data_IF_437832346504
#
_entry.id   IF_437832346504
#
_cell.length_a   1.000
_cell.length_b   1.000
_cell.length_c   1.000
_cell.angle_alpha   90.00
_cell.angle_beta   90.00
_cell.angle_gamma   90.00
#
_symmetry.space_group_name_H-M   'P 1'
#
loop_
_entity.id
_entity.type
_entity.pdbx_description
1 polymer ?
#
# COMPACT_ATOMS: atom_id res chain seq x y z
N UNK A 1 7.45 16.98 -25.48
CA UNK A 1 6.50 16.27 -25.50
C UNK A 1 5.30 16.63 -25.12
N UNK A 2 4.22 16.83 -25.49
CA UNK A 2 2.57 16.99 -25.03
C UNK A 2 2.14 16.17 -24.07
N UNK A 3 2.59 16.40 -23.15
CA UNK A 3 1.37 16.22 -21.58
C UNK A 3 0.06 15.70 -21.91
N UNK A 4 0.09 14.76 -22.50
CA UNK A 4 -1.29 14.00 -22.91
C UNK A 4 -2.07 13.18 -21.31
N UNK A 5 -3.16 12.94 -20.63
CA UNK A 5 -3.32 12.36 -20.06
C UNK A 5 -3.33 10.51 -19.42
N UNK A 6 -2.84 10.26 -21.18
CA UNK A 6 -2.45 9.06 -21.46
C UNK A 6 -1.02 8.91 -21.21
N UNK A 7 0.15 9.98 -21.47
CA UNK A 7 1.66 10.00 -21.24
C UNK A 7 1.52 10.29 -19.20
N UNK A 8 0.59 10.73 -18.89
CA UNK A 8 0.67 11.38 -17.29
C UNK A 8 0.55 10.10 -16.30
N UNK A 9 -0.54 9.21 -17.29
CA UNK A 9 -1.33 8.20 -16.53
C UNK A 9 -0.35 6.82 -16.09
N UNK A 10 0.26 6.80 -17.86
CA UNK A 10 1.75 5.64 -18.07
C UNK A 10 2.85 6.20 -16.87
N UNK A 11 3.36 7.52 -16.79
CA UNK A 11 4.49 7.68 -15.80
C UNK A 11 3.81 7.49 -14.48
N UNK A 12 2.33 7.66 -13.91
CA UNK A 12 2.19 7.71 -12.86
C UNK A 12 2.64 6.46 -11.99
N UNK A 13 1.91 5.31 -13.03
CA UNK A 13 1.90 3.56 -12.66
C UNK A 13 2.99 3.19 -13.21
N UNK A 14 4.53 3.64 -13.86
CA UNK A 14 6.09 3.13 -13.68
C UNK A 14 6.08 3.83 -12.41
N UNK A 15 5.86 4.98 -11.54
CA UNK A 15 6.12 5.77 -10.52
C UNK A 15 5.78 5.12 -9.10
N UNK A 16 4.49 4.28 -9.08
CA UNK A 16 3.65 3.48 -8.63
C UNK A 16 3.92 2.75 -7.25
N UNK A 17 5.17 1.67 -7.66
CA UNK A 17 5.56 0.91 -7.25
C UNK A 17 6.73 1.47 -6.06
N UNK A 18 7.36 2.59 -6.71
CA UNK A 18 7.83 3.62 -5.38
C UNK A 18 7.55 4.27 -4.54
N UNK A 19 5.87 4.80 -5.24
CA UNK A 19 5.27 5.67 -4.31
C UNK A 19 4.63 4.86 -3.35
N UNK A 20 4.40 3.89 -3.36
CA UNK A 20 3.93 2.88 -2.49
C UNK A 20 5.09 2.32 -1.05
N UNK A 21 6.13 2.00 -1.67
CA UNK A 21 6.96 2.07 -0.87
C UNK A 21 7.35 2.74 0.31
N UNK A 22 7.71 3.85 -0.71
CA UNK A 22 7.49 5.22 0.41
C UNK A 22 6.50 5.67 1.24
N UNK A 23 5.17 5.63 0.83
CA UNK A 23 4.01 5.84 1.64
C UNK A 23 3.87 4.93 2.83
N UNK A 24 4.55 3.30 2.62
CA UNK A 24 4.35 2.82 3.84
C UNK A 24 5.35 3.13 4.50
N UNK A 25 6.66 3.24 4.52
CA UNK A 25 7.65 3.89 4.88
C UNK A 25 7.52 4.89 5.82
N UNK A 26 7.51 6.02 5.40
CA UNK A 26 6.98 7.55 5.83
C UNK A 26 5.94 7.04 6.43
N UNK A 27 4.68 6.00 6.42
CA UNK A 27 3.97 6.10 7.16
C UNK A 27 4.20 5.77 8.88
N UNK A 28 5.33 4.33 9.11
CA UNK A 28 5.97 3.74 10.14
C UNK A 28 6.58 5.23 10.73
N UNK A 29 7.29 5.76 9.90
CA UNK A 29 8.14 6.86 10.62
C UNK A 29 6.91 8.07 11.35
N UNK A 30 5.88 8.55 10.77
CA UNK A 30 5.41 9.44 11.20
C UNK A 30 4.75 8.82 12.77
N UNK A 31 4.10 7.80 12.45
CA UNK A 31 3.24 7.25 13.81
C UNK A 31 3.99 6.51 14.64
N UNK A 32 5.61 6.26 14.33
CA UNK A 32 6.66 5.92 14.97
C UNK A 32 6.41 4.05 15.75
N UNK A 33 6.12 3.75 14.39
CA UNK A 33 5.75 2.15 14.34
C UNK A 33 6.94 1.30 13.67
N UNK A 34 6.71 -0.16 13.90
CA UNK A 34 8.23 -0.68 12.57
C UNK A 34 7.37 -1.22 11.69
N UNK A 35 5.93 -0.98 11.39
CA UNK A 35 4.94 -1.74 10.68
C UNK A 35 5.71 -1.85 8.97
N UNK A 36 5.56 -0.96 8.72
CA UNK A 36 6.26 -0.14 7.61
C UNK A 36 7.77 -0.71 7.30
N UNK A 37 8.27 -0.88 8.13
CA UNK A 37 9.89 -1.33 8.38
C UNK A 37 9.96 -2.67 8.36
N UNK A 38 8.81 -3.64 8.52
CA UNK A 38 8.63 -5.16 8.77
C UNK A 38 8.33 -5.38 7.69
N UNK A 39 7.15 -4.39 6.68
CA UNK A 39 6.70 -5.01 5.50
C UNK A 39 7.78 -4.57 4.05
N UNK A 40 8.88 -3.66 4.62
CA UNK A 40 9.70 -3.19 3.95
C UNK A 40 11.16 -4.25 3.79
N UNK A 41 11.70 -5.26 4.89
CA UNK A 41 11.93 -6.40 5.11
C UNK A 41 11.66 -7.38 4.42
N UNK A 42 10.44 -7.58 4.37
CA UNK A 42 9.91 -8.75 3.33
C UNK A 42 9.69 -8.30 1.98
N UNK A 43 9.69 -7.22 1.35
CA UNK A 43 9.56 -6.69 -0.10
C UNK A 43 11.39 -6.41 -0.69
N UNK A 44 12.11 -6.33 0.34
CA UNK A 44 13.83 -6.27 -0.22
C UNK A 44 13.65 -7.94 -0.48
N UNK A 45 13.51 -9.31 0.62
CA UNK A 45 13.87 -10.02 0.30
C UNK A 45 13.07 -11.15 -0.56
N UNK A 46 11.76 -10.18 -1.10
CA UNK A 46 10.91 -10.93 -2.16
C UNK A 46 11.67 -10.60 -3.48
N UNK A 47 12.04 -9.07 -3.60
CA UNK A 47 13.02 -8.77 -4.61
C UNK A 47 13.76 -9.55 -5.18
N UNK A 48 14.97 -10.05 -4.04
CA UNK A 48 16.17 -10.23 -3.89
C UNK A 48 15.94 -11.96 -4.15
N UNK A 49 15.04 -12.81 -4.06
CA UNK A 49 14.85 -13.88 -4.23
C UNK A 49 13.95 -13.89 -5.35
N UNK A 50 13.33 -13.44 -6.41
CA UNK A 50 12.94 -13.30 -7.81
C UNK A 50 13.85 -12.96 -8.78
N UNK A 51 15.29 -12.05 -8.06
CA UNK A 51 16.42 -11.89 -8.50
C UNK A 51 17.17 -12.95 -8.90
N UNK A 52 17.17 -13.67 -7.79
CA UNK A 52 18.24 -14.86 -7.94
C UNK A 52 17.47 -16.07 -8.80
N UNK A 53 15.94 -16.17 -8.46
CA UNK A 53 15.27 -17.26 -9.15
C UNK A 53 15.20 -16.89 -10.99
N UNK A 54 15.13 -15.97 -11.32
CA UNK A 54 15.32 -15.06 -12.51
C UNK A 54 16.63 -15.42 -13.27
N UNK A 55 17.68 -15.46 -12.05
CA UNK A 55 19.12 -15.74 -12.40
C UNK A 55 19.54 -17.68 -12.91
N UNK A 56 18.71 -18.33 -11.86
CA UNK A 56 18.64 -19.73 -12.00
C UNK A 56 17.86 -20.02 -12.82
N UNK A 57 17.06 -19.38 -13.57
CA UNK A 57 16.17 -20.19 -14.79
C UNK A 57 16.82 -20.04 -15.95
N UNK A 58 17.32 -18.68 -16.02
CA UNK A 58 18.64 -18.96 -17.60
C UNK A 58 19.67 -19.86 -17.77
N UNK A 59 19.98 -20.59 -16.65
CA UNK A 59 20.98 -21.72 -16.65
C UNK A 59 21.00 -22.97 -16.88
N UNK A 60 19.39 -23.19 -17.06
CA UNK A 60 18.34 -24.58 -17.17
C UNK A 60 18.15 -25.27 -18.29
N UNK A 61 18.82 -25.49 -18.90
CA UNK A 61 18.65 -25.93 -20.41
C UNK A 61 17.26 -26.62 -20.95
N UNK A 62 16.41 -27.45 -20.20
CA UNK A 62 15.33 -27.86 -19.52
C UNK A 62 13.81 -26.94 -20.05
N UNK A 63 14.30 -25.95 -19.27
CA UNK A 63 13.26 -24.70 -19.28
C UNK A 63 13.41 -23.96 -20.58
N UNK A 64 14.41 -24.11 -21.24
CA UNK A 64 14.68 -23.40 -22.74
C UNK A 64 13.65 -23.62 -23.65
N UNK A 65 12.87 -24.62 -23.18
CA UNK A 65 11.75 -25.51 -24.60
C UNK A 65 10.17 -24.45 -24.43
N UNK A 66 10.54 -23.40 -24.10
CA UNK A 66 9.36 -22.70 -23.80
C UNK A 66 9.39 -21.09 -24.43
N UNK A 67 8.68 -20.61 -25.25
CA UNK A 67 7.85 -19.64 -25.58
C UNK A 67 7.25 -18.86 -24.92
N UNK A 68 7.35 -18.95 -23.52
CA UNK A 68 7.00 -18.69 -22.61
C UNK A 68 7.01 -17.69 -21.73
N UNK A 69 8.51 -17.25 -21.69
CA UNK A 69 9.15 -16.36 -21.50
C UNK A 69 9.80 -15.29 -22.86
N UNK A 70 8.57 -15.37 -23.50
CA UNK A 70 8.71 -14.20 -24.82
C UNK A 70 8.72 -13.05 -24.14
N UNK A 71 9.79 -12.29 -23.68
CA UNK A 71 10.00 -11.34 -22.86
C UNK A 71 9.24 -9.79 -24.24
N UNK A 72 8.48 -9.13 -23.91
CA UNK A 72 7.41 -8.09 -24.40
C UNK A 72 8.81 -7.61 -25.27
N UNK A 73 8.33 -6.40 -25.78
CA UNK A 73 9.03 -5.42 -26.54
C UNK A 73 10.22 -4.55 -25.33
N UNK A 74 11.30 -5.23 -24.95
CA UNK A 74 11.98 -4.69 -23.76
C UNK A 74 13.17 -3.67 -24.83
N UNK A 75 13.38 -3.30 -26.10
CA UNK A 75 14.31 -2.70 -26.18
C UNK A 75 14.34 -1.06 -26.56
N UNK A 76 12.49 -0.95 -26.16
CA UNK A 76 12.35 0.76 -26.28
C UNK A 76 12.87 1.32 -24.47
N UNK A 77 13.49 2.49 -24.99
CA UNK A 77 13.71 2.91 -23.84
C UNK A 77 13.09 3.60 -22.57
N UNK A 78 12.20 3.13 -22.80
CA UNK A 78 11.11 3.71 -21.89
C UNK A 78 11.10 2.36 -21.07
N UNK A 79 11.02 1.12 -21.73
CA UNK A 79 11.19 0.04 -20.37
C UNK A 79 12.25 -0.11 -19.98
N UNK A 80 13.57 0.17 -20.16
CA UNK A 80 14.20 0.57 -19.46
C UNK A 80 14.47 1.06 -18.13
N UNK A 81 13.69 1.63 -17.39
CA UNK A 81 14.24 2.69 -15.91
C UNK A 81 14.82 2.23 -14.67
N UNK A 82 15.20 0.39 -14.71
CA UNK A 82 15.91 0.42 -13.58
C UNK A 82 17.16 -0.77 -14.29
N UNK A 83 18.09 0.28 -14.99
CA UNK A 83 19.42 -0.49 -15.21
C UNK A 83 20.22 -0.09 -14.80
N UNK A 84 20.69 -0.50 -13.53
CA UNK A 84 21.99 -0.16 -12.47
C UNK A 84 23.00 -0.47 -12.73
N UNK A 85 24.06 0.33 -13.66
CA UNK A 85 24.39 -0.65 -14.90
C UNK A 85 24.42 -1.43 -16.02
N UNK A 86 25.96 -1.87 -16.73
CA UNK A 86 25.14 -2.81 -17.84
C UNK A 86 24.58 -4.38 -17.60
N UNK A 87 23.90 -4.66 -16.94
CA UNK A 87 23.38 -5.66 -16.73
C UNK A 87 21.95 -5.80 -16.29
N UNK A 88 21.16 -6.03 -17.18
CA UNK A 88 19.86 -6.15 -16.71
C UNK A 88 19.19 -7.09 -15.96
N UNK A 89 19.49 -6.73 -14.51
CA UNK A 89 19.15 -7.79 -13.46
C UNK A 89 17.74 -8.49 -13.14
N UNK A 90 16.69 -8.18 -13.94
CA UNK A 90 15.74 -8.97 -14.05
C UNK A 90 15.00 -8.97 -15.30
N UNK A 91 14.65 -10.33 -15.93
CA UNK A 91 13.41 -10.56 -17.05
C UNK A 91 12.53 -10.20 -16.83
N UNK A 92 12.24 -10.36 -15.16
CA UNK A 92 10.96 -10.51 -14.34
C UNK A 92 10.53 -9.03 -13.96
N UNK A 93 9.49 -8.44 -14.43
CA UNK A 93 9.02 -7.04 -14.36
C UNK A 93 8.89 -7.05 -12.65
N UNK A 94 10.09 -6.23 -12.18
CA UNK A 94 10.24 -5.68 -10.49
C UNK A 94 8.75 -4.92 -9.72
N UNK A 95 8.56 -3.99 -10.91
CA UNK A 95 7.53 -3.09 -10.50
C UNK A 95 5.75 -3.85 -10.20
N UNK A 96 6.01 -4.68 -10.83
CA UNK A 96 4.78 -5.34 -11.07
C UNK A 96 4.31 -6.25 -9.73
N UNK A 97 5.89 -7.13 -9.78
CA UNK A 97 6.26 -7.55 -8.55
C UNK A 97 6.02 -7.11 -6.90
N UNK A 98 6.22 -5.52 -7.09
CA UNK A 98 6.39 -5.03 -5.83
C UNK A 98 4.66 -4.70 -5.93
N UNK A 99 3.65 -4.22 -6.72
CA UNK A 99 2.34 -3.93 -6.44
C UNK A 99 1.56 -5.39 -6.20
N UNK A 100 1.54 -6.44 -6.35
CA UNK A 100 1.29 -7.36 -5.93
C UNK A 100 2.01 -8.51 -4.81
N UNK A 101 2.84 -8.10 -4.07
CA UNK A 101 3.52 -8.32 -2.81
C UNK A 101 2.80 -7.66 -1.86
N UNK A 102 2.56 -6.19 -2.14
CA UNK A 102 2.14 -5.63 -1.17
C UNK A 102 0.62 -6.10 -1.34
N UNK A 103 -0.08 -5.68 -2.41
CA UNK A 103 -1.83 -6.54 -2.27
C UNK A 103 -2.40 -7.80 -1.54
N UNK A 104 -1.21 -8.77 -1.91
CA UNK A 104 -1.37 -9.73 -1.15
C UNK A 104 -0.98 -9.61 0.06
N UNK A 105 0.54 -9.24 0.63
CA UNK A 105 0.98 -9.09 1.85
C UNK A 105 -0.10 -8.36 3.19
N UNK A 106 -0.99 -7.39 2.28
CA UNK A 106 -1.70 -6.78 3.03
C UNK A 106 -3.31 -7.44 3.29
N UNK A 107 -3.75 -7.56 1.84
CA UNK A 107 -4.91 -8.56 1.91
C UNK A 107 -4.62 -10.46 2.51
N UNK A 108 -4.08 -11.02 2.79
CA UNK A 108 -3.84 -11.99 3.81
C UNK A 108 -3.52 -11.32 4.90
N UNK A 109 -2.73 -10.47 5.73
CA UNK A 109 -2.79 -9.49 6.45
C UNK A 109 -3.95 -9.61 7.16
N UNK A 110 -4.72 -8.68 6.16
CA UNK A 110 -6.15 -8.55 6.94
C UNK A 110 -7.10 -9.62 6.89
N UNK A 111 -6.85 -11.10 6.54
CA UNK A 111 -7.85 -11.53 6.59
C UNK A 111 -7.32 -13.03 8.06
N UNK A 112 -6.42 -12.87 8.03
CA UNK A 112 -5.61 -13.98 8.99
C UNK A 112 -5.73 -12.97 10.73
N UNK A 113 -5.19 -11.68 10.79
CA UNK A 113 -5.82 -11.41 11.82
C UNK A 113 -7.07 -11.17 12.02
N UNK A 114 -7.91 -10.64 11.03
CA UNK A 114 -9.39 -10.41 11.01
C UNK A 114 -10.10 -11.89 11.69
N UNK A 115 -9.74 -13.02 10.95
CA UNK A 115 -10.18 -14.07 11.44
C UNK A 115 -9.61 -14.38 13.13
N UNK A 116 -8.73 -14.43 13.38
CA UNK A 116 -8.28 -14.03 14.77
C UNK A 116 -8.91 -13.74 15.76
N UNK A 117 -9.06 -12.24 15.55
CA UNK A 117 -9.80 -11.55 16.45
C UNK A 117 -11.66 -11.64 16.26
N UNK A 118 -12.17 -12.27 15.28
CA UNK A 118 -13.70 -12.50 15.22
C UNK A 118 -13.78 -11.12 14.35
N UNK A 119 -13.61 -10.30 13.31
CA UNK A 119 -13.85 -9.08 13.15
C UNK A 119 -13.37 -9.27 11.43
N UNK A 120 -14.68 -8.63 10.55
CA UNK A 120 -14.07 -8.53 9.23
C UNK A 120 -13.28 -7.16 8.91
N UNK A 121 -11.76 -7.34 8.97
CA UNK A 121 -10.83 -6.20 8.84
C UNK A 121 -10.97 -5.52 7.33
N UNK A 122 -11.30 -6.65 6.11
CA UNK A 122 -11.34 -6.53 4.82
C UNK A 122 -11.95 -5.62 4.85
N UNK A 123 -13.38 -5.39 5.42
CA UNK A 123 -14.74 -4.66 5.31
C UNK A 123 -14.56 -3.31 5.47
N UNK A 124 -13.58 -3.43 7.13
CA UNK A 124 -12.94 -2.07 7.43
C UNK A 124 -12.23 -1.01 6.31
N UNK A 125 -11.33 -1.81 5.71
CA UNK A 125 -10.10 -1.27 4.83
C UNK A 125 -10.30 -1.34 3.39
N UNK A 126 -11.55 -1.77 2.56
CA UNK A 126 -12.29 -2.12 1.88
C UNK A 126 -11.50 -1.12 0.33
N UNK A 127 -11.14 0.13 0.98
CA UNK A 127 -10.50 1.09 0.12
C UNK A 127 -9.49 0.67 -0.09
N UNK A 128 -8.79 0.24 0.20
CA UNK A 128 -7.54 -0.56 0.34
C UNK A 128 -7.49 -1.72 -0.49
N UNK A 129 -8.90 -2.42 -0.72
CA UNK A 129 -8.86 -3.22 -1.77
C UNK A 129 -9.26 -3.15 -2.80
N UNK A 130 -9.76 -1.86 -2.92
CA UNK A 130 -10.62 -1.35 -4.54
C UNK A 130 -9.02 -0.45 -5.00
N UNK A 131 -8.23 0.27 -4.01
CA UNK A 131 -6.86 0.30 -4.81
C UNK A 131 -6.33 -0.27 -5.49
N UNK A 132 -5.77 -1.56 -4.66
CA UNK A 132 -4.32 -1.99 -5.22
C UNK A 132 -5.72 -2.74 -6.49
N UNK A 133 -6.78 -3.73 -6.54
CA UNK A 133 -7.49 -4.24 -7.53
C UNK A 133 -7.33 -3.45 -8.60
N UNK A 134 -7.32 -1.55 -8.55
CA UNK A 134 -7.64 -0.70 -9.56
C UNK A 134 -6.48 -0.71 -10.83
N UNK A 135 -5.21 -0.58 -9.60
CA UNK A 135 -4.14 -0.46 -9.70
C UNK A 135 -3.25 -1.71 -10.79
N UNK A 136 -3.56 -2.89 -10.00
CA UNK A 136 -3.22 -4.21 -10.59
C UNK A 136 -4.19 -4.29 -12.14
N UNK A 137 -5.47 -3.43 -12.12
CA UNK A 137 -6.00 -3.75 -13.45
C UNK A 137 -5.28 -2.42 -14.56
N UNK A 138 -4.78 -1.24 -13.86
CA UNK A 138 -4.10 -0.36 -14.55
C UNK A 138 -2.45 -1.04 -14.99
N UNK A 139 -1.84 -1.58 -14.26
CA UNK A 139 -0.60 -2.11 -14.29
C UNK A 139 -0.63 -3.01 -15.77
N UNK A 140 -2.16 -3.87 -15.81
CA UNK A 140 -2.06 -5.17 -16.87
C UNK A 140 -2.18 -3.98 -18.11
N UNK A 141 -3.08 -3.35 -18.35
CA UNK A 141 -3.74 -2.23 -19.12
C UNK A 141 -2.29 -1.94 -19.73
N UNK A 142 -1.38 -0.71 -18.70
CA UNK A 142 -0.42 -0.14 -19.50
C UNK A 142 1.09 -1.12 -19.94
N UNK A 143 1.25 -1.54 -18.62
CA UNK A 143 2.37 -2.74 -19.18
C UNK A 143 2.87 -3.97 -19.91
N UNK A 144 1.50 -4.16 -20.38
CA UNK A 144 1.54 -5.64 -20.82
C UNK A 144 0.85 -5.39 -22.56
N UNK A 145 0.81 -6.35 -23.35
CA UNK A 145 0.13 -6.77 -24.36
C UNK A 145 -1.34 -6.28 -24.35
N UNK A 146 -1.95 -7.01 -23.31
CA UNK A 146 -3.59 -6.62 -22.92
C UNK A 146 -4.13 -5.28 -23.50
N UNK A 147 -3.58 -3.75 -23.39
CA UNK A 147 -3.77 -2.18 -23.77
C UNK A 147 -3.75 -2.65 -25.31
N UNK A 148 -3.22 -3.24 -25.78
CA UNK A 148 -3.51 -3.52 -27.61
C UNK A 148 -4.74 -4.34 -28.12
N UNK A 149 -4.60 -5.16 -27.00
CA UNK A 149 -5.76 -6.19 -27.28
C UNK A 149 -7.22 -5.68 -27.27
N UNK A 150 -7.14 -4.84 -26.03
CA UNK A 150 -8.37 -4.20 -25.90
C UNK A 150 -8.84 -3.05 -26.66
N UNK A 151 -7.73 -2.02 -27.21
CA UNK A 151 -8.11 -1.49 -28.08
C UNK A 151 -8.50 -1.65 -29.34
N UNK A 152 -8.18 -2.83 -29.98
CA UNK A 152 -8.59 -3.82 -31.12
C UNK A 152 -9.80 -3.85 -30.88
N UNK A 153 -10.49 -4.78 -29.72
CA UNK A 153 -11.28 -5.06 -29.66
C UNK A 153 -12.47 -4.06 -29.39
N UNK A 154 -12.50 -2.66 -28.61
CA UNK A 154 -12.97 -1.89 -29.34
C UNK A 154 -13.21 -0.52 -30.27
N UNK A 155 -12.99 -1.25 -31.23
CA UNK A 155 -12.43 -0.35 -32.38
C UNK A 155 -11.65 0.91 -32.21
N UNK A 156 -11.01 1.07 -31.35
CA UNK A 156 -10.76 2.92 -30.99
C UNK A 156 -10.04 3.03 -32.18
N UNK A 157 -9.58 4.26 -32.61
CA UNK A 157 -8.67 4.86 -33.41
C UNK A 157 -7.04 4.38 -33.07
N UNK A 158 -6.48 3.25 -33.92
CA UNK A 158 -5.19 2.63 -33.50
C UNK A 158 -4.18 3.43 -32.82
N UNK A 159 -4.34 3.51 -32.09
CA UNK A 159 -2.13 3.93 -31.22
C UNK A 159 -2.12 2.84 -30.62
N UNK A 160 -1.14 2.02 -31.52
CA UNK A 160 -0.15 1.37 -30.66
C UNK A 160 0.48 1.87 -29.31
N UNK A 161 -0.04 1.21 -28.23
CA UNK A 161 0.36 1.67 -26.55
C UNK A 161 2.12 0.93 -26.70
N UNK A 162 3.07 1.65 -26.37
CA UNK A 162 3.90 1.21 -25.53
C UNK A 162 3.88 0.25 -24.61
N UNK A 163 4.13 -0.98 -24.70
CA UNK A 163 4.46 -2.08 -23.25
C UNK A 163 5.40 -3.12 -23.41
N UNK A 164 6.37 -3.22 -22.22
CA UNK A 164 7.46 -3.40 -21.86
C UNK A 164 7.18 -4.97 -22.19
N UNK A 165 6.12 -5.39 -21.44
CA UNK A 165 6.05 -6.92 -20.91
C UNK A 165 5.33 -7.50 -21.52
N UNK A 166 5.43 -9.08 -21.84
CA UNK A 166 3.98 -9.95 -21.94
C UNK A 166 2.94 -10.37 -21.23
N UNK A 167 1.96 -10.41 -21.45
CA UNK A 167 0.91 -10.88 -20.22
C UNK A 167 0.74 -12.59 -19.79
N UNK A 168 1.68 -13.06 -20.05
CA UNK A 168 2.44 -14.50 -19.71
C UNK A 168 3.61 -14.04 -18.51
N UNK A 169 4.92 -12.97 -18.81
CA UNK A 169 5.86 -12.80 -17.97
C UNK A 169 5.70 -11.86 -16.68
N UNK A 170 4.57 -11.02 -17.38
CA UNK A 170 3.71 -9.94 -15.93
C UNK A 170 3.09 -11.34 -15.25
N UNK A 171 2.19 -12.44 -15.78
CA UNK A 171 1.57 -13.44 -14.89
C UNK A 171 2.63 -13.86 -13.93
N UNK A 172 3.52 -14.63 -14.61
CA UNK A 172 4.27 -15.30 -13.53
C UNK A 172 5.05 -14.26 -12.74
N UNK A 173 5.59 -12.82 -12.85
CA UNK A 173 5.70 -11.56 -11.64
C UNK A 173 4.81 -11.51 -10.65
N UNK A 174 3.45 -12.03 -11.31
CA UNK A 174 2.30 -11.25 -9.84
C UNK A 174 2.12 -12.60 -9.46
N UNK A 175 2.38 -14.23 -9.84
CA UNK A 175 2.35 -15.37 -9.05
C UNK A 175 3.77 -15.23 -8.27
N UNK A 176 5.00 -14.89 -8.46
CA UNK A 176 5.90 -14.77 -7.72
C UNK A 176 5.86 -14.20 -6.48
N UNK A 177 5.33 -12.87 -6.72
CA UNK A 177 5.43 -11.78 -6.16
C UNK A 177 4.13 -12.19 -4.69
N UNK A 178 3.04 -12.46 -5.76
CA UNK A 178 1.98 -12.79 -4.57
C UNK A 178 2.72 -14.35 -3.70
N UNK A 179 3.46 -15.25 -3.72
CA UNK A 179 3.64 -16.16 -3.50
C UNK A 179 4.34 -15.89 -2.43
N UNK A 180 5.20 -15.16 -2.64
CA UNK A 180 6.43 -14.22 -1.53
C UNK A 180 5.68 -14.04 -0.38
N UNK A 181 4.73 -12.31 -0.94
CA UNK A 181 4.10 -11.95 -0.23
C UNK A 181 3.23 -12.46 0.91
N UNK A 182 2.44 -14.01 0.41
CA UNK A 182 1.74 -14.59 1.49
C UNK A 182 2.93 -15.44 2.16
N UNK A 183 3.69 -15.81 1.58
CA UNK A 183 4.96 -16.50 2.20
C UNK A 183 5.34 -15.55 3.43
N UNK A 184 5.53 -14.73 2.95
CA UNK A 184 6.48 -13.34 4.13
C UNK A 184 5.55 -13.32 5.82
N UNK A 185 3.98 -13.13 5.25
CA UNK A 185 3.06 -13.41 6.31
C UNK A 185 3.21 -14.74 7.38
N UNK A 186 3.10 -15.69 6.56
CA UNK A 186 3.46 -16.94 7.31
C UNK A 186 4.58 -16.72 7.97
N UNK A 187 5.81 -16.55 7.65
CA UNK A 187 6.57 -16.14 8.50
C UNK A 187 6.92 -15.35 9.69
N UNK A 188 5.80 -14.30 9.56
CA UNK A 188 5.93 -13.29 10.24
C UNK A 188 4.96 -13.62 11.37
N UNK A 189 3.71 -14.61 11.80
CA UNK A 189 3.10 -15.43 11.86
C UNK A 189 3.59 -16.40 13.08
N UNK A 190 4.43 -16.94 12.55
CA UNK A 190 5.91 -17.99 12.94
C UNK A 190 6.73 -17.63 14.16
N UNK A 191 6.61 -16.39 13.71
CA UNK A 191 7.65 -15.91 15.07
C UNK A 191 6.63 -15.01 16.17
N UNK A 192 5.63 -15.24 16.18
CA UNK A 192 4.72 -15.05 17.28
C UNK A 192 4.55 -12.87 17.52
N UNK A 193 4.74 -12.52 16.43
CA UNK A 193 4.67 -10.89 16.63
C UNK A 193 3.57 -11.00 16.05
N UNK A 194 2.50 -10.77 16.05
CA UNK A 194 1.37 -10.02 15.50
C UNK A 194 1.23 -8.93 15.75
N UNK A 195 1.82 -7.82 16.78
CA UNK A 195 1.48 -6.81 16.59
C UNK A 195 2.42 -5.92 15.72
N UNK A 196 3.93 -6.66 14.90
CA UNK A 196 4.80 -6.04 13.97
C UNK A 196 3.99 -6.13 12.60
N UNK A 197 2.48 -6.81 12.29
CA UNK A 197 1.91 -6.34 11.14
C UNK A 197 1.37 -5.62 11.03
N UNK A 198 1.28 -5.08 9.53
CA UNK A 198 0.37 -3.87 9.05
C UNK A 198 -1.05 -3.63 9.77
N UNK A 199 -1.37 -4.60 9.97
CA UNK A 199 -2.51 -4.72 10.54
C UNK A 199 -2.77 -5.45 11.91
N UNK A 200 -1.54 -5.19 12.82
CA UNK A 200 -1.21 -6.14 14.00
C UNK A 200 -2.57 -5.56 15.01
N UNK A 201 -2.54 -7.08 15.70
CA UNK A 201 -3.14 -7.29 16.97
C UNK A 201 -3.03 -6.05 17.70
N UNK A 202 -4.30 -5.74 18.49
CA UNK A 202 -3.93 -4.46 19.49
C UNK A 202 -4.18 -5.48 20.97
N UNK A 203 -3.06 -5.17 22.31
CA UNK A 203 -3.09 -5.90 23.37
C UNK A 203 -4.09 -5.14 24.05
N UNK A 204 -4.54 -4.45 24.21
CA UNK A 204 -6.30 -4.34 24.67
C UNK A 204 -7.40 -3.75 24.74
N UNK A 205 -7.75 -4.61 23.21
CA UNK A 205 -9.29 -4.04 22.44
C UNK A 205 -9.04 -2.60 22.37
N UNK A 206 -8.19 -1.92 22.52
CA UNK A 206 -8.48 -0.45 22.21
C UNK A 206 -9.12 0.32 21.23
N UNK A 207 -10.19 -0.34 20.56
CA UNK A 207 -10.95 0.37 19.63
C UNK A 207 -11.37 1.85 19.58
N UNK A 208 -10.36 2.54 19.07
CA UNK A 208 -10.52 3.94 18.82
C UNK A 208 -11.70 3.81 17.78
N UNK A 209 -12.51 3.96 18.24
CA UNK A 209 -13.56 4.37 17.75
C UNK A 209 -13.85 5.70 17.37
N UNK A 210 -14.36 6.30 15.90
CA UNK A 210 -14.55 7.39 15.13
C UNK A 210 -15.31 8.39 16.42
N UNK A 211 -15.29 9.47 16.99
CA UNK A 211 -15.72 10.25 17.91
C UNK A 211 -17.35 10.37 17.00
N UNK A 212 -18.07 10.19 17.80
CA UNK A 212 -19.48 10.22 16.69
C UNK A 212 -19.81 11.84 17.19
N UNK A 213 -20.58 12.21 16.22
CA UNK A 213 -20.42 13.91 16.14
C UNK A 213 -22.45 14.39 16.72
N UNK A 214 -21.64 13.67 18.58
CA UNK A 214 -22.32 14.31 19.22
C UNK A 214 -21.75 15.57 19.58
N UNK A 215 -22.49 16.70 19.59
CA UNK A 215 -22.03 18.07 20.44
C UNK A 215 -22.53 18.04 21.64
N UNK A 216 -21.40 17.98 22.49
CA UNK A 216 -20.83 18.17 23.48
C UNK A 216 -21.85 19.34 24.44
N UNK A 217 -22.89 18.96 25.32
CA UNK A 217 -23.44 20.63 26.10
C UNK A 217 -22.89 20.17 26.87
N UNK A 218 -21.75 21.35 27.59
CA UNK A 218 -21.24 21.43 28.78
C UNK A 218 -22.48 22.32 29.74
N UNK A 219 -22.94 21.57 30.73
CA UNK A 219 -24.08 22.08 31.57
C UNK A 219 -23.10 22.96 32.88
N UNK A 220 -23.22 24.01 32.67
CA UNK A 220 -22.79 24.57 33.77
C UNK A 220 -23.44 25.13 34.99
N UNK A 221 -22.79 24.48 36.32
CA UNK A 221 -23.93 24.76 37.48
C UNK A 221 -23.19 25.52 38.59
N UNK A 222 -23.96 26.54 39.37
CA UNK A 222 -23.66 27.72 40.01
C UNK A 222 -24.65 26.86 41.85
N UNK A 223 -23.91 26.87 43.24
CA UNK A 223 -24.25 26.14 44.14
C UNK A 223 -25.31 25.01 44.14
N UNK A 224 -25.26 23.99 43.03
CA UNK A 224 -25.85 23.06 42.97
C UNK A 224 -27.14 23.17 41.82
N UNK A 225 -27.40 23.84 41.17
CA UNK A 225 -28.08 24.33 39.86
C UNK A 225 -27.47 24.87 39.07
N UNK A 226 -28.20 24.45 37.28
CA UNK A 226 -27.63 24.80 36.35
C UNK A 226 -28.19 25.64 35.95
N UNK A 227 -27.18 26.30 34.67
CA UNK A 227 -27.63 27.86 35.02
C UNK A 227 -28.11 27.66 33.41
N UNK A 228 -29.24 28.37 33.18
CA UNK A 228 -29.68 28.25 31.85
C UNK A 228 -30.06 29.54 31.05
N UNK A 229 -29.17 30.48 31.53
CA UNK A 229 -29.54 31.95 30.79
C UNK A 229 -28.05 32.61 31.15
N UNK A 230 -27.80 33.32 30.16
CA UNK A 230 -26.17 33.79 29.71
C UNK A 230 -26.17 35.24 30.16
N UNK A 231 -27.45 35.59 30.60
CA UNK A 231 -27.15 36.90 31.95
C UNK A 231 -26.77 36.40 33.12
N UNK A 232 -26.53 35.38 33.52
CA UNK A 232 -26.39 34.60 34.92
C UNK A 232 -24.86 33.88 34.72
N UNK A 233 -24.42 33.90 33.13
CA UNK A 233 -22.96 33.61 33.36
C UNK A 233 -22.03 35.17 33.65
N UNK A 234 -20.80 34.41 34.17
CA UNK A 234 -19.91 35.62 34.78
C UNK A 234 -19.22 36.26 33.49
N UNK A 235 -19.33 37.68 33.32
CA UNK A 235 -18.56 38.30 32.45
C UNK A 235 -16.71 37.62 32.57
N UNK A 236 -16.95 36.75 31.14
CA UNK A 236 -15.71 36.05 30.68
C UNK A 236 -14.36 36.55 30.74
N UNK A 237 -14.06 37.34 31.80
CA UNK A 237 -12.84 38.24 32.16
C UNK A 237 -12.08 38.17 33.69
N UNK A 238 -13.19 37.77 34.09
CA UNK A 238 -12.70 37.49 35.89
C UNK A 238 -12.10 36.11 35.59
N UNK A 239 -13.07 35.03 35.47
CA UNK A 239 -12.29 33.71 35.75
C UNK A 239 -10.96 33.36 35.40
N UNK A 240 -10.52 34.05 34.50
CA UNK A 240 -9.01 33.09 33.78
C UNK A 240 -8.25 34.13 34.57
N UNK A 241 -8.20 35.21 35.22
CA UNK A 241 -7.44 36.30 36.69
C UNK A 241 -7.09 35.00 37.41
N UNK A 242 -7.82 34.38 38.12
CA UNK A 242 -7.82 34.11 39.56
C UNK A 242 -7.21 32.42 39.39
N UNK A 243 -7.31 31.74 38.36
CA UNK A 243 -7.17 30.78 37.63
C UNK A 243 -5.26 30.65 37.85
N UNK A 244 -4.71 31.68 37.36
CA UNK A 244 -3.22 31.88 36.81
C UNK A 244 -2.78 32.44 38.35
N UNK A 245 -3.48 33.14 39.24
CA UNK A 245 -2.91 33.61 40.45
C UNK A 245 -2.51 31.94 41.45
N UNK A 246 -3.45 31.27 41.55
CA UNK A 246 -3.03 29.87 42.15
C UNK A 246 -1.98 29.07 42.00
N UNK A 247 -2.07 29.09 40.85
CA UNK A 247 -0.70 28.08 40.66
C UNK A 247 0.81 28.29 40.17
N UNK A 248 0.33 30.17 40.40
CA UNK A 248 2.08 30.97 40.69
C UNK A 248 2.39 30.78 42.35
N UNK A 249 1.62 30.54 43.31
CA UNK A 249 1.91 30.97 44.43
C UNK A 249 2.49 29.19 44.86
N UNK A 250 2.54 28.10 44.44
CA UNK A 250 2.86 26.99 44.75
C UNK A 250 3.89 26.26 43.96
N UNK A 251 4.62 26.93 43.09
CA UNK A 251 5.96 26.92 42.41
C UNK A 251 7.52 27.96 43.19
#
# INVERSE_FOLDING_TARGET
MDINISTFTYLFMRLCPFILVCFFTIGSIFNNDLKGIVYLMGLIFAIGVIIIISSLIKQIPLLYFTDFFDIGNTDDPICKIVSFGSSEFSQIPVGSSIIIFTFIYLLSNMIHVGIDEGTNLVKYNWPTVVFFSILIVADWYNNTNIGNIVNKFLNAEYKELPYCYNLKTTGIAYLAGGLLGWAWLEIMYSTKTPELLYFGKYKNNEKCEKVSQTQYKCKVFKHGKEVVNSKDMPNDFDIYKNATKKYVSNL
#
